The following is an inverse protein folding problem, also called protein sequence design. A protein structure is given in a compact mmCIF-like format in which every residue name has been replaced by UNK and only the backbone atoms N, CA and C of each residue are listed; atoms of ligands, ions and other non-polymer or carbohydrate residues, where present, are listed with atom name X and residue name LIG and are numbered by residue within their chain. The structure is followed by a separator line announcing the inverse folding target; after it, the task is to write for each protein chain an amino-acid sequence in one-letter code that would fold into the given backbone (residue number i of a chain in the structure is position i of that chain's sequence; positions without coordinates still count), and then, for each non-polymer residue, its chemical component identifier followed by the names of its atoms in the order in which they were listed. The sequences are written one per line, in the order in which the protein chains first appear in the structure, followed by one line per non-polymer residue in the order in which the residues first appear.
data_IF_189580735867
#
_entry.id   IF_189580735867
#
_cell.length_a   1.000
_cell.length_b   1.000
_cell.length_c   1.000
_cell.angle_alpha   90.00
_cell.angle_beta   90.00
_cell.angle_gamma   90.00
#
_symmetry.space_group_name_H-M   'P 1'
#
loop_
_entity.id
_entity.type
_entity.pdbx_description
1 polymer ?
#
# COMPACT_ATOMS: atom_id res chain seq x y z
N UNK A 1 -15.71 -26.85 -6.38
CA UNK A 1 -15.52 -27.49 -4.73
C UNK A 1 -14.36 -27.27 -4.07
N UNK A 2 -14.55 -26.27 -2.85
CA UNK A 2 -13.09 -25.94 -2.32
C UNK A 2 -12.12 -26.45 -1.65
N UNK A 3 -11.12 -27.44 -1.95
CA UNK A 3 -10.49 -28.54 -1.17
C UNK A 3 -9.99 -27.91 -0.09
N UNK A 4 -10.52 -28.19 0.87
CA UNK A 4 -9.73 -28.00 2.86
C UNK A 4 -8.11 -28.56 2.49
N UNK A 5 -7.69 -27.42 2.52
CA UNK A 5 -6.20 -27.60 2.36
C UNK A 5 -6.13 -27.06 3.93
N UNK A 6 -5.72 -27.82 4.56
CA UNK A 6 -5.37 -27.74 6.00
C UNK A 6 -3.67 -27.67 6.54
N UNK A 7 -2.93 -26.66 5.56
CA UNK A 7 -2.14 -26.40 6.11
C UNK A 7 -1.09 -27.42 5.42
N UNK A 8 -1.33 -27.87 4.37
CA UNK A 8 0.04 -28.75 3.81
C UNK A 8 0.63 -28.02 2.40
N UNK A 9 0.50 -27.33 1.54
CA UNK A 9 0.74 -26.48 0.27
C UNK A 9 1.53 -25.57 0.61
N UNK A 10 2.57 -25.45 -0.06
CA UNK A 10 3.85 -25.34 -0.86
C UNK A 10 3.32 -23.13 -0.51
N UNK A 11 3.87 -22.80 0.11
CA UNK A 11 3.95 -21.34 0.27
C UNK A 11 3.91 -20.91 -0.87
N UNK A 12 3.59 -19.89 -1.00
CA UNK A 12 3.80 -18.84 -2.55
C UNK A 12 5.00 -18.16 -2.69
N UNK A 13 6.46 -17.82 -3.06
CA UNK A 13 7.18 -17.15 -3.35
C UNK A 13 6.89 -15.60 -2.82
N UNK A 14 5.82 -15.51 -4.17
CA UNK A 14 5.76 -13.72 -4.02
C UNK A 14 4.14 -13.87 -3.86
N UNK A 15 3.41 -12.73 -2.85
CA UNK A 15 2.26 -12.83 -3.04
C UNK A 15 1.87 -11.45 -3.29
N UNK A 16 0.80 -11.25 -4.47
CA UNK A 16 0.35 -9.69 -5.37
C UNK A 16 -0.49 -9.31 -4.64
N UNK A 17 -0.83 -8.22 -3.71
CA UNK A 17 -2.20 -7.61 -3.33
C UNK A 17 -2.34 -6.29 -3.75
N UNK A 18 -3.43 -6.56 -4.63
CA UNK A 18 -4.21 -4.72 -5.44
C UNK A 18 -5.54 -4.60 -4.65
N UNK A 19 -5.77 -4.72 -3.44
CA UNK A 19 -6.61 -4.51 -1.92
C UNK A 19 -5.87 -3.40 -1.04
N UNK A 20 -5.78 -2.14 -0.89
CA UNK A 20 -5.67 -1.38 0.32
C UNK A 20 -6.90 -0.97 0.67
N UNK A 21 -6.66 -0.19 1.77
CA UNK A 21 -7.59 1.22 2.33
C UNK A 21 -6.74 2.10 3.46
N UNK A 22 -7.33 2.95 3.66
CA UNK A 22 -6.41 4.49 4.52
C UNK A 22 -5.60 3.75 6.29
N UNK A 23 -4.88 4.23 6.31
CA UNK A 23 -3.92 4.07 7.89
C UNK A 23 -4.39 4.95 8.77
N UNK A 24 -6.22 4.52 8.58
CA UNK A 24 -7.60 5.24 9.85
C UNK A 24 -7.33 4.09 10.62
N UNK A 25 -6.99 3.06 10.77
CA UNK A 25 -7.58 2.01 11.61
C UNK A 25 -6.63 2.38 13.05
N UNK A 26 -7.34 1.53 14.16
CA UNK A 26 -6.00 1.91 15.27
C UNK A 26 -5.19 1.03 15.26
N UNK A 27 -3.67 1.93 15.54
CA UNK A 27 -2.42 1.22 15.61
C UNK A 27 -2.31 0.42 15.97
N UNK A 28 -2.89 -0.36 16.91
CA UNK A 28 -2.64 -2.04 17.29
C UNK A 28 -3.03 -2.87 15.84
N UNK A 29 -4.17 -2.81 15.61
CA UNK A 29 -4.68 -3.34 14.32
C UNK A 29 -3.65 -3.60 13.31
N UNK A 30 -3.13 -1.97 12.75
CA UNK A 30 -2.25 -2.23 11.61
C UNK A 30 -1.01 -2.74 12.11
N UNK A 31 -0.45 -2.76 13.27
CA UNK A 31 1.22 -2.64 13.80
C UNK A 31 0.42 -4.46 13.75
N UNK A 32 -0.40 -4.98 14.07
CA UNK A 32 -0.50 -6.53 14.42
C UNK A 32 -0.67 -7.12 12.51
N UNK A 33 -1.74 -6.18 11.60
CA UNK A 33 -1.18 -6.47 10.22
C UNK A 33 -0.46 -6.89 9.79
N UNK A 34 0.78 -6.08 10.04
CA UNK A 34 2.14 -5.57 9.53
C UNK A 34 2.49 -6.91 9.86
N UNK A 35 2.71 -6.99 11.09
CA UNK A 35 3.73 -8.17 11.95
C UNK A 35 2.94 -10.01 11.59
N UNK A 36 1.97 -9.67 10.62
CA UNK A 36 1.65 -11.16 10.02
C UNK A 36 2.33 -10.95 8.86
N UNK A 37 2.30 -10.04 8.22
CA UNK A 37 3.21 -10.17 6.97
C UNK A 37 4.61 -10.49 7.29
N UNK A 38 5.37 -9.69 8.48
CA UNK A 38 6.58 -9.84 8.49
C UNK A 38 6.82 -10.91 9.26
N UNK A 39 5.93 -12.06 9.61
CA UNK A 39 6.31 -13.47 9.82
C UNK A 39 6.40 -14.27 8.18
N UNK A 40 5.27 -13.74 7.78
CA UNK A 40 5.95 -14.48 6.27
C UNK A 40 7.10 -14.17 5.45
N UNK A 41 7.41 -12.53 5.35
CA UNK A 41 8.39 -12.12 4.70
C UNK A 41 9.46 -12.76 5.25
N UNK A 42 9.65 -12.85 6.51
CA UNK A 42 10.87 -13.55 7.16
C UNK A 42 10.37 -15.59 6.99
N UNK A 43 9.88 -16.01 6.26
CA UNK A 43 9.92 -17.03 5.57
C UNK A 43 10.18 -17.23 4.19
N UNK A 44 10.75 -15.45 3.24
CA UNK A 44 11.32 -15.79 2.31
C UNK A 44 10.30 -15.05 1.17
N UNK A 45 8.91 -15.21 1.57
CA UNK A 45 8.38 -14.73 0.80
C UNK A 45 8.17 -13.02 0.52
N UNK A 46 8.06 -12.76 -0.85
CA UNK A 46 7.66 -11.16 -0.94
C UNK A 46 6.59 -11.03 -1.60
N UNK A 47 6.23 -9.94 -0.98
CA UNK A 47 5.17 -8.94 -0.47
C UNK A 47 5.10 -7.82 -1.75
N UNK A 48 4.16 -8.01 -2.60
CA UNK A 48 3.79 -6.84 -4.09
C UNK A 48 2.67 -5.88 -3.48
N UNK A 49 2.82 -4.92 -2.99
CA UNK A 49 1.49 -4.20 -2.54
C UNK A 49 1.06 -2.82 -3.74
N UNK A 50 -0.46 -2.93 -4.23
CA UNK A 50 -0.50 -1.37 -4.64
C UNK A 50 -0.08 -0.30 -3.98
N UNK A 51 -0.10 0.55 -4.03
CA UNK A 51 0.57 1.41 -2.75
C UNK A 51 -1.40 2.79 -2.81
N UNK A 52 -1.62 2.65 -4.19
CA UNK A 52 -3.33 3.19 -4.23
C UNK A 52 -3.04 4.42 -5.37
N UNK A 53 -4.48 5.24 -5.42
CA UNK A 53 -4.78 5.26 -6.52
C UNK A 53 -5.17 6.87 -6.42
N UNK A 54 -4.63 7.65 -5.31
CA UNK A 54 -5.46 8.60 -4.34
C UNK A 54 -4.42 9.68 -4.32
N UNK A 55 -3.44 9.58 -5.01
CA UNK A 55 -2.37 11.01 -4.42
C UNK A 55 -1.78 10.33 -2.97
N UNK A 56 -1.76 11.62 -2.19
CA UNK A 56 -1.60 12.04 -0.75
C UNK A 56 -3.13 11.80 -0.12
N UNK A 57 -4.05 10.98 -0.95
CA UNK A 57 -5.37 10.99 -0.13
C UNK A 57 -5.33 9.52 -0.06
N UNK A 58 -6.76 8.51 0.52
CA UNK A 58 -7.02 7.21 0.85
C UNK A 58 -8.42 6.93 0.69
N UNK A 59 -9.01 5.91 0.44
CA UNK A 59 -10.27 5.66 0.29
C UNK A 59 -10.60 6.21 -0.99
N UNK A 60 -12.09 5.53 -1.04
CA UNK A 60 -12.98 5.64 -2.45
C UNK A 60 -13.36 7.65 -2.46
N UNK A 61 -12.98 8.00 -1.38
CA UNK A 61 -13.86 9.79 -1.40
C UNK A 61 -12.26 10.69 -1.03
N UNK A 62 -11.32 9.95 -1.58
CA UNK A 62 -10.04 10.82 -1.20
C UNK A 62 -10.18 11.78 -0.09
N UNK A 63 -10.17 11.10 1.20
CA UNK A 63 -9.97 11.70 2.66
C UNK A 63 -8.42 11.68 2.88
N UNK A 64 -8.57 13.19 3.61
CA UNK A 64 -7.06 13.48 4.18
C UNK A 64 -7.67 12.96 5.84
N UNK A 65 -6.58 13.45 6.67
CA UNK A 65 -6.62 13.11 7.94
C UNK A 65 -6.91 15.04 8.49
N UNK A 66 -7.72 15.30 9.28
CA UNK A 66 -8.19 16.59 9.87
C UNK A 66 -6.69 16.25 10.87
N UNK A 67 -6.67 17.59 11.48
CA UNK A 67 -5.78 18.20 12.63
C UNK A 67 -5.63 16.92 13.74
N UNK A 68 -7.78 16.63 13.61
CA UNK A 68 -7.59 15.46 14.94
C UNK A 68 -7.46 13.95 14.49
N UNK A 69 -6.91 13.88 13.62
CA UNK A 69 -6.54 12.76 13.01
C UNK A 69 -7.88 11.67 12.55
N UNK A 70 -8.97 12.58 12.13
CA UNK A 70 -10.08 12.26 11.51
C UNK A 70 -10.22 12.36 10.38
N UNK A 71 -10.39 10.93 9.51
CA UNK A 71 -10.72 10.92 7.74
C UNK A 71 -11.97 12.18 7.33
N UNK A 72 -11.23 13.31 6.63
CA UNK A 72 -12.52 14.08 5.96
C UNK A 72 -12.34 14.62 4.72
N UNK A 73 -12.85 14.71 3.81
CA UNK A 73 -13.04 14.72 2.25
C UNK A 73 -12.81 16.62 2.42
N UNK A 74 -11.65 16.72 3.10
CA UNK A 74 -11.35 18.33 2.91
C UNK A 74 -9.63 18.35 2.59
N UNK A 75 -9.05 19.11 2.07
CA UNK A 75 -7.48 19.54 2.32
C UNK A 75 -7.04 19.26 4.24
N UNK A 76 -6.06 18.30 4.00
CA UNK A 76 -5.52 18.12 5.31
C UNK A 76 -3.81 17.57 5.48
N UNK A 77 -3.47 16.65 6.59
CA UNK A 77 -2.31 15.98 6.49
C UNK A 77 -2.29 14.69 5.62
N UNK A 78 -1.50 14.15 5.39
CA UNK A 78 -1.48 12.63 4.44
C UNK A 78 -1.93 11.84 4.60
N UNK A 79 -2.81 11.25 4.32
CA UNK A 79 -3.33 10.17 4.48
C UNK A 79 -2.87 8.46 3.88
N UNK A 80 -2.13 7.64 4.10
CA UNK A 80 -1.45 6.71 3.12
C UNK A 80 -2.51 5.46 3.14
N UNK A 81 -2.18 4.48 2.48
CA UNK A 81 -2.57 3.21 2.16
C UNK A 81 -2.08 2.21 2.80
N UNK A 82 -3.20 1.49 3.75
CA UNK A 82 -2.31 -0.05 4.77
C UNK A 82 -3.24 -1.03 3.33
N UNK A 83 -1.84 -2.54 3.37
CA UNK A 83 -0.85 -2.64 4.20
C UNK A 83 -0.15 -2.28 3.32
N UNK A 84 0.44 -1.15 2.05
CA UNK A 84 1.40 -0.64 1.65
C UNK A 84 2.11 0.37 2.81
N UNK A 85 1.97 0.77 3.43
CA UNK A 85 3.05 1.64 4.46
C UNK A 85 3.52 0.60 5.21
N UNK A 86 3.29 -0.87 5.51
CA UNK A 86 3.94 -1.75 6.08
C UNK A 86 5.56 -2.09 5.82
N UNK A 87 6.46 -1.88 6.60
CA UNK A 87 7.95 -1.93 6.71
C UNK A 87 8.43 -3.14 5.60
N UNK A 88 7.56 -4.15 6.08
CA UNK A 88 7.48 -5.94 5.31
C UNK A 88 7.39 -6.18 4.02
N UNK A 89 6.74 -5.23 3.01
CA UNK A 89 6.22 -5.13 1.94
C UNK A 89 7.34 -4.05 0.88
N UNK A 90 7.13 -4.51 0.00
CA UNK A 90 7.46 -3.63 -1.64
C UNK A 90 6.19 -3.26 -2.17
N UNK A 91 5.94 -1.64 -1.51
CA UNK A 91 5.22 -0.57 -2.05
C UNK A 91 4.99 -0.12 -3.23
N UNK A 92 4.13 -0.41 -4.73
CA UNK A 92 4.00 -0.39 -6.03
C UNK A 92 3.29 1.04 -6.01
N UNK A 93 3.65 1.95 -6.93
CA UNK A 93 3.24 3.27 -7.46
C UNK A 93 3.03 2.96 -8.86
N UNK A 94 2.56 4.28 -9.30
CA UNK A 94 2.34 4.57 -10.53
C UNK A 94 2.82 4.85 -11.81
N UNK A 95 2.99 4.68 -12.70
CA UNK A 95 3.74 5.41 -13.89
C UNK A 95 3.00 5.38 -15.10
N UNK A 96 3.24 5.88 -16.59
CA UNK A 96 2.42 6.08 -17.21
C UNK A 96 3.65 6.53 -18.40
N UNK A 97 3.66 5.53 -19.86
CA UNK A 97 4.36 5.94 -20.58
C UNK A 97 3.18 7.25 -21.50
N UNK A 98 4.28 8.32 -21.81
CA UNK A 98 3.04 9.46 -22.37
C UNK A 98 2.76 8.58 -23.98
N UNK A 99 1.56 9.83 -24.42
CA UNK A 99 0.60 9.60 -25.49
C UNK A 99 2.10 9.65 -26.24
N UNK A 100 2.20 8.94 -27.44
CA UNK A 100 3.20 9.46 -28.66
C UNK A 100 4.35 9.10 -28.38
N UNK A 101 5.03 8.17 -27.05
CA UNK A 101 6.31 7.49 -26.58
C UNK A 101 5.95 5.91 -26.59
N UNK A 102 7.30 5.71 -26.54
CA UNK A 102 7.68 3.62 -26.81
C UNK A 102 7.81 4.05 -25.31
N UNK A 103 7.60 2.23 -24.71
CA UNK A 103 8.61 1.61 -23.86
C UNK A 103 9.57 1.69 -23.48
N UNK A 104 10.55 2.31 -24.34
CA UNK A 104 12.03 2.99 -24.09
C UNK A 104 12.08 4.19 -23.54
N UNK A 105 11.51 5.14 -23.87
CA UNK A 105 11.30 6.53 -23.57
C UNK A 105 11.02 6.55 -21.66
N UNK A 106 11.83 7.56 -21.30
CA UNK A 106 11.22 7.73 -19.72
C UNK A 106 9.71 7.45 -19.82
N UNK A 107 9.39 6.95 -18.49
CA UNK A 107 8.10 7.20 -18.24
C UNK A 107 7.81 8.48 -17.22
N UNK A 108 6.91 8.38 -17.14
CA UNK A 108 5.98 9.80 -16.16
C UNK A 108 4.73 9.73 -14.92
N UNK A 109 5.37 10.52 -13.95
CA UNK A 109 3.69 9.86 -13.19
C UNK A 109 2.62 10.26 -13.51
N UNK A 110 1.64 9.49 -13.35
CA UNK A 110 0.46 9.19 -13.69
C UNK A 110 -0.71 10.31 -13.91
N UNK A 111 -1.31 10.81 -14.96
CA UNK A 111 -1.76 11.90 -14.89
C UNK A 111 -3.57 12.17 -14.98
N UNK A 112 -4.01 10.63 -15.08
CA UNK A 112 -5.64 10.58 -15.12
C UNK A 112 -5.79 10.18 -13.64
N UNK A 113 -4.87 10.05 -12.17
CA UNK A 113 -4.84 10.33 -11.12
C UNK A 113 -3.87 10.02 -10.41
N UNK A 114 -3.81 10.26 -9.04
CA UNK A 114 -2.29 10.25 -8.02
C UNK A 114 -1.22 9.12 -7.97
N UNK A 115 -0.42 8.59 -8.66
CA UNK A 115 0.09 7.74 -7.71
C UNK A 115 0.38 7.69 -6.30
N UNK A 116 -0.21 6.43 -5.70
CA UNK A 116 -0.22 6.99 -4.36
C UNK A 116 1.32 7.28 -3.63
N UNK A 117 1.82 7.69 -2.52
CA UNK A 117 2.67 7.89 -1.99
C UNK A 117 2.85 9.17 -0.74
N UNK A 118 3.72 8.89 0.04
CA UNK A 118 4.03 9.68 1.42
C UNK A 118 4.98 9.07 2.70
N UNK A 119 4.91 9.78 3.28
CA UNK A 119 5.58 9.32 5.16
C UNK A 119 4.39 8.64 5.71
N UNK A 120 4.39 7.36 6.49
CA UNK A 120 3.44 6.51 7.06
C UNK A 120 3.70 7.94 8.51
N UNK A 121 1.82 7.64 8.88
CA UNK A 121 2.17 8.12 10.67
C UNK A 121 1.52 7.59 11.54
N UNK A 122 1.92 5.86 11.27
CA UNK A 122 2.42 4.58 11.73
C UNK A 122 3.54 4.25 12.33
N UNK A 123 3.89 3.83 11.06
CA UNK A 123 5.29 2.84 11.15
C UNK A 123 7.04 4.14 11.05
N UNK A 124 7.69 4.03 11.65
CA UNK A 124 8.86 4.32 12.05
C UNK A 124 9.83 3.98 10.70
N UNK A 125 10.85 5.26 10.09
CA UNK A 125 11.63 5.26 9.11
C UNK A 125 12.33 3.61 9.55
N UNK A 126 12.42 3.13 8.27
CA UNK A 126 13.54 1.61 8.70
C UNK A 126 14.81 2.27 8.29
N UNK A 127 15.93 1.46 9.05
CA UNK A 127 17.35 2.09 8.91
C UNK A 127 18.24 1.05 7.55
N UNK A 128 17.76 0.38 6.89
CA UNK A 128 18.48 -0.11 6.09
C UNK A 128 18.88 0.73 4.72
#
# INVERSE_FOLDING_TARGET
MAHKDCGGTKLANVISVSFTGGEDFPPPYMQRQCAEISKLSMMGITFLLAYGDNGVASNRDNLCLAASDIPVPVPGKVLLNLPSTCPYVMAVGTTQVDLGKSVHDPESATSLFGSAGGLSNIFPRLKF
#
